data_IF_664950948395
#
_entry.id   IF_664950948395
#
_cell.length_a   1.000
_cell.length_b   1.000
_cell.length_c   1.000
_cell.angle_alpha   90.00
_cell.angle_beta   90.00
_cell.angle_gamma   90.00
#
_symmetry.space_group_name_H-M   'P 1'
#
loop_
_entity.id
_entity.type
_entity.pdbx_description
1 polymer ?
#
# COMPACT_ATOMS: atom_id res chain seq x y z
N UNK A 1 39.12 -0.59 25.07
CA UNK A 1 38.52 -0.44 24.13
C UNK A 1 37.37 -1.55 24.09
N UNK A 2 35.91 -1.84 24.78
CA UNK A 2 35.54 -2.35 24.60
C UNK A 2 33.46 -2.26 24.54
N UNK A 3 33.70 -1.39 24.36
CA UNK A 3 32.25 0.16 24.31
C UNK A 3 30.92 0.07 22.91
N UNK A 4 31.98 -0.62 22.56
CA UNK A 4 31.08 -0.40 20.90
C UNK A 4 30.39 -1.97 20.35
N UNK A 5 30.76 -2.79 21.22
CA UNK A 5 29.88 -3.96 20.53
C UNK A 5 28.63 -4.31 21.30
N UNK A 6 28.29 -3.53 22.36
CA UNK A 6 27.11 -4.10 23.02
C UNK A 6 25.81 -3.32 22.03
N UNK A 7 25.75 -2.01 21.68
CA UNK A 7 25.02 -1.04 20.93
C UNK A 7 24.82 -1.69 19.23
N UNK A 8 25.89 -2.36 18.86
CA UNK A 8 25.87 -3.17 17.71
C UNK A 8 24.75 -4.81 17.44
N UNK A 9 25.11 -5.10 18.89
CA UNK A 9 24.22 -6.51 19.13
C UNK A 9 22.99 -5.77 19.70
N UNK A 10 22.67 -4.84 20.11
CA UNK A 10 21.18 -4.49 20.77
C UNK A 10 20.17 -4.22 19.01
N UNK A 11 20.79 -3.01 18.10
CA UNK A 11 20.43 -3.21 17.34
C UNK A 11 20.08 -4.39 16.02
N UNK A 12 20.63 -5.21 16.24
CA UNK A 12 20.32 -6.74 14.99
C UNK A 12 19.44 -7.32 16.04
N UNK A 13 19.23 -7.45 17.21
CA UNK A 13 18.40 -7.93 18.15
C UNK A 13 16.36 -7.41 17.99
N UNK A 14 16.95 -5.55 17.74
CA UNK A 14 15.74 -4.98 17.29
C UNK A 14 15.05 -5.49 15.67
N UNK A 15 15.80 -5.77 15.00
CA UNK A 15 15.51 -6.24 13.53
C UNK A 15 14.47 -7.29 13.34
N UNK A 16 14.93 -8.47 14.14
CA UNK A 16 14.33 -9.69 14.27
C UNK A 16 13.30 -9.95 14.80
N UNK A 17 13.38 -8.93 15.71
CA UNK A 17 11.60 -8.80 16.60
C UNK A 17 10.76 -7.96 15.95
N UNK A 18 11.19 -7.20 15.23
CA UNK A 18 10.37 -6.45 14.54
C UNK A 18 9.56 -7.38 13.11
N UNK A 19 10.68 -7.91 12.02
CA UNK A 19 10.43 -8.68 11.26
C UNK A 19 9.30 -10.25 11.73
N UNK A 20 9.81 -10.88 12.63
CA UNK A 20 8.45 -11.81 13.31
C UNK A 20 7.51 -10.96 13.75
N UNK A 21 7.33 -9.81 14.55
CA UNK A 21 5.93 -9.15 14.50
C UNK A 21 5.27 -8.68 13.63
N UNK A 22 5.82 -8.39 12.38
CA UNK A 22 5.36 -8.03 11.29
C UNK A 22 4.89 -9.60 10.40
N UNK A 23 5.47 -10.97 10.59
CA UNK A 23 4.97 -12.15 10.37
C UNK A 23 3.87 -12.38 11.19
N UNK A 24 3.94 -12.11 12.19
CA UNK A 24 2.49 -13.07 13.26
C UNK A 24 1.52 -12.06 12.48
N UNK A 25 1.47 -10.24 13.00
CA UNK A 25 0.73 -9.82 12.43
C UNK A 25 0.20 -9.89 11.19
N UNK A 26 0.68 -10.29 9.97
CA UNK A 26 0.05 -10.39 8.49
C UNK A 26 -0.18 -12.48 8.88
N UNK A 27 0.07 -13.03 9.43
CA UNK A 27 -0.46 -14.42 9.69
C UNK A 27 -1.65 -14.09 10.18
N UNK A 28 -1.76 -12.99 11.08
CA UNK A 28 -3.49 -12.81 12.16
C UNK A 28 -4.37 -13.05 11.45
N UNK A 29 -3.89 -11.54 10.02
CA UNK A 29 -4.95 -10.77 9.31
C UNK A 29 -5.00 -11.83 8.35
N UNK A 30 -4.54 -12.26 7.88
CA UNK A 30 -4.61 -13.24 6.11
C UNK A 30 -4.45 -15.05 6.45
N UNK A 31 -3.95 -15.57 7.54
CA UNK A 31 -3.63 -16.88 8.15
C UNK A 31 -4.71 -17.17 8.43
N UNK A 32 -6.33 -16.81 8.85
CA UNK A 32 -7.21 -17.15 8.89
C UNK A 32 -8.16 -17.33 8.03
N UNK A 33 -8.28 -16.71 6.80
CA UNK A 33 -8.88 -17.07 5.42
C UNK A 33 -8.97 -18.33 4.87
N UNK A 34 -8.00 -18.97 4.91
CA UNK A 34 -7.97 -20.48 4.76
C UNK A 34 -9.13 -21.63 5.05
N UNK A 35 -10.44 -21.66 4.72
CA UNK A 35 -11.34 -21.72 5.30
C UNK A 35 -12.37 -21.90 4.23
N UNK A 36 -12.24 -21.35 3.01
CA UNK A 36 -12.78 -21.36 1.86
C UNK A 36 -12.23 -22.91 1.26
N UNK A 37 -13.32 -23.82 1.46
CA UNK A 37 -12.92 -25.15 0.23
C UNK A 37 -13.38 -24.91 -1.15
N UNK A 38 -12.27 -24.65 -1.84
CA UNK A 38 -12.39 -24.61 -3.17
C UNK A 38 -13.31 -26.08 -3.60
N UNK A 39 -13.57 -25.50 -4.64
CA UNK A 39 -14.71 -26.65 -5.37
C UNK A 39 -13.64 -27.36 -6.34
N UNK A 40 -14.07 -28.95 -5.80
CA UNK A 40 -13.26 -30.00 -6.42
C UNK A 40 -12.73 -30.36 -7.91
N UNK A 41 -12.44 -29.31 -8.85
CA UNK A 41 -12.85 -29.19 -10.35
C UNK A 41 -11.80 -28.71 -10.97
N UNK A 42 -10.71 -28.76 -10.79
CA UNK A 42 -9.36 -28.59 -10.72
C UNK A 42 -8.03 -29.76 -11.22
N UNK A 43 -8.58 -30.99 -10.58
CA UNK A 43 -7.90 -32.10 -10.46
C UNK A 43 -7.75 -33.38 -11.66
N UNK A 44 -7.74 -32.43 -12.90
CA UNK A 44 -7.31 -33.04 -13.91
C UNK A 44 -6.98 -31.82 -15.41
N UNK A 45 -5.71 -31.67 -15.50
CA UNK A 45 -5.09 -31.57 -17.05
C UNK A 45 -3.61 -31.54 -16.24
N UNK A 46 -2.96 -32.76 -16.94
CA UNK A 46 -1.68 -33.18 -18.16
C UNK A 46 -0.30 -32.56 -17.07
N UNK A 47 0.61 -34.15 -16.31
CA UNK A 47 1.36 -34.54 -16.64
C UNK A 47 2.31 -33.96 -17.69
N UNK A 48 3.28 -33.01 -17.76
CA UNK A 48 4.14 -32.93 -18.76
C UNK A 48 5.88 -33.62 -17.73
N UNK A 49 5.63 -34.52 -18.30
CA UNK A 49 7.00 -35.42 -17.79
C UNK A 49 8.21 -34.26 -17.79
N UNK A 50 9.07 -33.73 -16.56
CA UNK A 50 9.91 -32.77 -16.66
C UNK A 50 11.59 -34.40 -16.25
N UNK A 51 12.12 -34.36 -17.48
CA UNK A 51 12.98 -34.80 -17.59
C UNK A 51 14.18 -34.35 -16.33
N UNK A 52 14.73 -35.09 -15.91
CA UNK A 52 16.05 -35.59 -14.35
C UNK A 52 17.07 -34.64 -15.06
N UNK A 53 17.07 -34.08 -14.09
CA UNK A 53 18.51 -33.79 -14.03
C UNK A 53 19.22 -33.42 -12.93
N UNK A 54 21.19 -33.85 -12.50
CA UNK A 54 21.23 -34.46 -11.22
C UNK A 54 21.40 -33.18 -10.18
N UNK A 55 21.70 -33.94 -9.02
CA UNK A 55 21.74 -33.39 -7.06
C UNK A 55 22.62 -32.70 -7.38
N UNK A 56 22.25 -31.18 -7.06
CA UNK A 56 23.34 -29.92 -6.93
C UNK A 56 23.65 -30.51 -4.97
N UNK A 57 25.32 -30.06 -5.70
CA UNK A 57 26.19 -30.88 -4.31
C UNK A 57 25.93 -29.25 -3.42
N UNK A 58 25.95 -29.79 -2.13
CA UNK A 58 26.27 -28.70 -1.05
C UNK A 58 27.60 -27.65 -0.66
N UNK A 59 27.70 -26.58 -1.39
CA UNK A 59 28.88 -26.37 -0.84
C UNK A 59 28.39 -24.47 0.15
N UNK A 60 28.29 -24.39 1.38
CA UNK A 60 28.09 -23.82 2.46
C UNK A 60 29.52 -23.12 2.31
N UNK A 61 29.61 -21.75 2.15
CA UNK A 61 31.08 -21.08 2.09
C UNK A 61 30.96 -20.15 3.34
N UNK A 62 31.67 -20.24 3.88
CA UNK A 62 31.42 -19.62 5.51
C UNK A 62 32.30 -18.45 5.02
N UNK A 63 31.47 -17.13 5.03
CA UNK A 63 31.81 -15.71 5.19
C UNK A 63 33.16 -15.66 6.54
N UNK A 64 34.31 -15.85 6.47
CA UNK A 64 34.99 -15.07 8.17
C UNK A 64 35.12 -13.61 7.37
N UNK A 65 34.57 -13.06 8.13
CA UNK A 65 35.40 -11.42 8.65
C UNK A 65 37.09 -11.14 8.66
N UNK A 66 37.65 -10.40 7.74
CA UNK A 66 38.45 -9.30 8.44
C UNK A 66 39.77 -9.63 9.01
N UNK A 67 40.41 -9.37 9.14
CA UNK A 67 41.31 -8.55 9.03
C UNK A 67 42.57 -8.39 8.19
N UNK A 68 43.03 -7.26 7.41
CA UNK A 68 44.16 -6.78 7.09
C UNK A 68 44.11 -5.30 6.51
N UNK A 69 44.42 -4.51 7.15
CA UNK A 69 44.61 -2.88 7.01
C UNK A 69 45.45 -2.67 5.38
N UNK A 70 45.01 -2.30 4.56
CA UNK A 70 45.83 -1.42 3.58
C UNK A 70 44.88 -0.25 3.23
N UNK A 71 45.23 0.67 3.53
CA UNK A 71 44.79 1.76 2.62
C UNK A 71 45.60 2.09 1.33
N UNK A 72 44.82 2.03 0.49
CA UNK A 72 45.50 2.35 -1.27
C UNK A 72 44.14 2.87 -1.92
N UNK A 73 44.67 3.96 -2.41
CA UNK A 73 43.43 4.65 -3.08
C UNK A 73 42.83 3.61 -4.15
N UNK A 74 41.69 3.46 -4.85
CA UNK A 74 40.81 2.96 -5.32
C UNK A 74 40.01 3.81 -6.46
N UNK A 75 40.47 4.60 -7.21
CA UNK A 75 40.07 5.41 -7.92
C UNK A 75 39.74 4.56 -9.22
N UNK A 76 39.11 4.40 -9.73
CA UNK A 76 38.67 3.45 -11.77
C UNK A 76 38.51 2.01 -11.75
N UNK A 77 38.22 1.74 -10.85
CA UNK A 77 37.44 -0.11 -11.26
C UNK A 77 36.58 0.01 -11.97
N UNK A 78 36.71 -0.03 -13.31
CA UNK A 78 35.46 0.11 -14.52
C UNK A 78 34.58 -1.23 -13.82
N UNK A 79 33.31 -0.64 -13.11
CA UNK A 79 32.09 -1.55 -12.88
C UNK A 79 31.34 -2.00 -14.09
N UNK A 80 31.34 -3.54 -14.32
CA UNK A 80 30.93 -4.06 -15.43
C UNK A 80 29.62 -3.59 -16.07
N UNK A 81 28.77 -3.57 -14.94
CA UNK A 81 27.38 -2.87 -14.96
C UNK A 81 27.37 -1.27 -15.52
N UNK A 82 28.24 -0.81 -15.83
CA UNK A 82 28.14 0.55 -16.69
C UNK A 82 28.00 0.62 -17.65
N UNK A 83 28.29 -0.68 -18.41
CA UNK A 83 28.05 -1.26 -20.37
C UNK A 83 26.81 -1.47 -20.69
N UNK A 84 25.49 -1.14 -19.80
CA UNK A 84 24.19 -1.53 -19.98
C UNK A 84 23.46 -0.22 -21.13
N UNK A 85 23.19 -0.45 -22.04
CA UNK A 85 22.91 0.45 -23.08
C UNK A 85 21.34 1.33 -21.99
N UNK A 86 20.49 0.54 -21.45
CA UNK A 86 19.22 0.50 -20.55
C UNK A 86 19.71 1.64 -19.73
N UNK A 87 20.77 1.10 -19.00
CA UNK A 87 21.56 1.68 -17.67
C UNK A 87 22.03 3.59 -18.48
N UNK A 88 22.73 3.70 -19.53
CA UNK A 88 23.10 4.76 -20.09
C UNK A 88 22.12 5.49 -20.40
N UNK A 89 20.62 5.03 -20.38
CA UNK A 89 19.66 6.17 -20.95
C UNK A 89 19.13 6.53 -19.52
N UNK A 90 20.17 7.22 -18.54
CA UNK A 90 19.97 7.76 -17.80
C UNK A 90 18.86 8.88 -17.98
N UNK A 91 17.35 8.99 -17.28
CA UNK A 91 16.84 10.03 -17.94
C UNK A 91 17.14 11.55 -17.68
N UNK A 92 17.82 12.12 -18.59
CA UNK A 92 17.82 13.43 -19.34
C UNK A 92 16.28 13.76 -18.81
N UNK A 93 16.83 14.77 -18.35
CA UNK A 93 15.51 16.00 -18.51
C UNK A 93 13.98 15.21 -17.19
N UNK A 94 14.04 14.88 -16.57
CA UNK A 94 12.80 14.34 -15.73
C UNK A 94 12.39 15.60 -14.98
N UNK A 95 11.91 16.54 -15.03
CA UNK A 95 11.77 17.55 -14.11
C UNK A 95 11.88 17.69 -12.46
N UNK A 96 13.19 17.68 -12.08
CA UNK A 96 13.94 17.79 -10.68
C UNK A 96 12.31 17.48 -9.66
N UNK A 97 10.87 16.55 -9.62
CA UNK A 97 10.54 17.00 -8.52
C UNK A 97 11.24 17.35 -6.88
N UNK A 98 11.07 18.80 -7.14
CA UNK A 98 11.34 19.21 -5.97
C UNK A 98 11.14 19.13 -4.44
N UNK A 99 12.22 18.58 -3.65
CA UNK A 99 11.93 17.87 -2.16
C UNK A 99 10.71 18.01 -1.59
N UNK A 100 10.39 18.76 -1.43
CA UNK A 100 8.82 19.56 -0.64
C UNK A 100 7.54 18.61 -1.35
N UNK A 101 7.76 18.92 -2.70
CA UNK A 101 6.74 18.16 -3.69
C UNK A 101 6.35 16.56 -3.60
N UNK A 102 7.96 15.98 -2.97
CA UNK A 102 8.00 14.35 -3.26
C UNK A 102 7.32 14.21 -1.64
N UNK A 103 7.64 15.28 -0.54
CA UNK A 103 7.03 15.17 0.52
C UNK A 103 5.81 14.86 0.98
N UNK A 104 5.42 15.94 0.26
CA UNK A 104 3.72 16.41 0.05
C UNK A 104 2.90 15.45 -0.40
N UNK A 105 3.63 14.68 -1.47
CA UNK A 105 2.79 13.95 -2.55
C UNK A 105 2.58 12.18 -1.59
N UNK A 106 3.82 11.69 -0.62
CA UNK A 106 3.84 10.80 0.35
C UNK A 106 3.52 11.05 1.48
N UNK A 107 2.47 12.60 1.85
CA UNK A 107 1.81 12.32 3.04
C UNK A 107 0.83 12.55 2.64
N UNK A 108 0.43 12.54 1.23
CA UNK A 108 -1.11 12.43 0.39
C UNK A 108 -1.54 10.90 0.51
N UNK A 109 -0.40 10.11 -0.05
CA UNK A 109 -0.62 8.37 -0.07
C UNK A 109 -0.62 8.33 1.34
N UNK A 110 0.27 8.41 2.37
CA UNK A 110 0.01 7.95 3.57
C UNK A 110 -1.46 8.27 3.88
N UNK A 111 -2.01 9.39 4.09
CA UNK A 111 -3.35 10.04 4.38
C UNK A 111 -4.19 9.03 3.52
N UNK A 112 -3.97 8.29 2.38
CA UNK A 112 -4.55 7.87 1.65
C UNK A 112 -5.15 6.18 1.81
N UNK A 113 -4.20 5.68 2.96
CA UNK A 113 -3.83 4.50 3.41
C UNK A 113 -4.49 4.38 4.62
N UNK A 114 -4.33 5.49 5.33
CA UNK A 114 -5.01 5.74 6.50
C UNK A 114 -6.50 5.77 6.43
N UNK A 115 -6.98 6.55 5.44
CA UNK A 115 -8.30 6.86 5.16
C UNK A 115 -9.17 5.73 4.62
N UNK A 116 -8.30 4.61 4.12
CA UNK A 116 -8.61 3.03 3.32
C UNK A 116 -8.91 2.36 4.90
N UNK A 117 -8.38 2.18 5.59
CA UNK A 117 -8.39 1.77 6.87
C UNK A 117 -8.88 2.48 8.21
N UNK A 118 -10.09 3.15 7.89
CA UNK A 118 -10.84 3.86 8.73
C UNK A 118 -10.46 4.51 9.58
N UNK A 119 -8.65 4.90 9.74
CA UNK A 119 -8.31 6.21 10.99
C UNK A 119 -8.74 7.54 10.31
N UNK A 120 -10.24 8.54 9.91
CA UNK A 120 -10.53 9.49 9.43
C UNK A 120 -9.08 10.80 10.08
N UNK A 121 -9.15 10.56 11.21
CA UNK A 121 -8.72 12.09 12.11
C UNK A 121 -7.14 11.89 11.64
N UNK A 122 -5.88 10.57 11.93
CA UNK A 122 -4.83 10.59 11.26
C UNK A 122 -4.40 10.78 9.94
N UNK A 123 -5.91 10.25 8.79
CA UNK A 123 -6.24 10.44 7.42
C UNK A 123 -6.13 11.98 7.47
N UNK A 124 -6.89 13.09 7.94
CA UNK A 124 -7.12 14.33 8.07
C UNK A 124 -5.97 15.36 8.25
N UNK A 125 -5.30 14.81 9.40
CA UNK A 125 -3.46 15.48 9.60
C UNK A 125 -2.84 15.09 8.88
N UNK A 126 -2.40 13.89 8.07
CA UNK A 126 -1.71 13.88 6.68
C UNK A 126 -2.11 14.31 5.63
N UNK A 127 -3.48 14.75 5.18
CA UNK A 127 -4.35 15.71 4.36
C UNK A 127 -3.61 17.11 4.07
N UNK A 128 -3.97 17.38 5.26
CA UNK A 128 -3.43 18.96 6.21
C UNK A 128 -2.14 19.28 5.66
N UNK A 129 -1.21 18.22 6.11
CA UNK A 129 0.00 18.30 5.99
C UNK A 129 0.50 17.90 4.37
N UNK A 130 0.18 17.45 3.41
CA UNK A 130 -0.19 17.28 1.94
C UNK A 130 -0.32 18.51 0.95
N UNK A 131 -1.77 19.07 1.63
CA UNK A 131 -2.36 20.17 1.36
C UNK A 131 -1.45 21.32 1.20
N UNK A 132 -0.61 21.47 2.47
CA UNK A 132 0.51 22.75 2.51
C UNK A 132 0.97 23.25 1.13
N UNK A 133 1.02 22.23 0.20
CA UNK A 133 1.71 22.42 -1.42
C UNK A 133 0.50 23.09 -1.96
N UNK A 134 0.28 24.46 -2.73
CA UNK A 134 -0.52 24.53 -3.32
C UNK A 134 -0.92 23.82 -4.76
N UNK A 135 0.37 23.22 -4.79
CA UNK A 135 0.64 22.33 -6.54
C UNK A 135 0.36 21.00 -6.02
N UNK A 136 -0.48 20.58 -5.12
CA UNK A 136 -0.96 19.24 -4.86
C UNK A 136 -2.19 19.04 -5.31
N UNK A 137 -2.60 18.23 -6.20
CA UNK A 137 -4.18 17.94 -6.00
C UNK A 137 -4.60 16.37 -5.31
N UNK A 138 -5.05 16.42 -4.10
CA UNK A 138 -5.48 15.35 -3.68
C UNK A 138 -6.37 14.79 -4.66
N UNK A 139 -6.88 14.98 -5.58
CA UNK A 139 -8.07 13.96 -5.92
C UNK A 139 -7.05 13.32 -7.74
N UNK A 140 -6.61 13.68 -8.27
CA UNK A 140 -5.81 13.10 -8.32
C UNK A 140 -5.07 11.96 -8.36
N UNK A 141 -4.92 12.00 -7.05
CA UNK A 141 -4.59 10.53 -6.79
C UNK A 141 -5.00 9.37 -7.05
N UNK A 142 -4.22 8.09 -7.48
CA UNK A 142 -4.97 6.74 -7.96
C UNK A 142 -5.27 6.38 -6.58
N UNK A 143 -6.83 6.14 -7.05
CA UNK A 143 -7.89 5.57 -6.18
C UNK A 143 -8.24 6.44 -5.20
N UNK A 144 -8.47 7.65 -5.62
CA UNK A 144 -8.70 8.64 -4.49
C UNK A 144 -10.33 8.80 -4.14
N UNK A 145 -11.27 8.35 -5.32
CA UNK A 145 -12.15 8.28 -5.75
C UNK A 145 -12.98 7.16 -5.03
N UNK A 146 -12.67 5.35 -4.99
CA UNK A 146 -13.00 4.46 -4.19
C UNK A 146 -12.62 4.52 -2.88
N UNK A 147 -12.10 5.88 -2.26
CA UNK A 147 -12.12 6.17 -0.55
C UNK A 147 -13.68 6.37 -0.03
N UNK A 148 -14.14 5.89 1.12
CA UNK A 148 -15.39 5.73 1.54
C UNK A 148 -15.61 7.45 2.33
N UNK A 149 -16.73 7.58 2.09
CA UNK A 149 -17.27 9.25 1.90
C UNK A 149 -16.36 9.86 2.87
N UNK A 150 -16.38 9.28 3.89
CA UNK A 150 -15.36 9.92 4.96
C UNK A 150 -14.63 10.28 4.98
N UNK A 151 -13.09 9.54 4.35
CA UNK A 151 -12.33 9.48 3.83
C UNK A 151 -11.83 10.68 2.61
N UNK A 152 -12.93 10.69 1.99
CA UNK A 152 -13.12 11.85 0.86
C UNK A 152 -13.51 13.09 1.63
N UNK A 153 -14.27 13.34 2.82
CA UNK A 153 -14.66 14.10 3.31
C UNK A 153 -13.37 14.50 4.34
N UNK A 154 -12.58 13.87 4.54
CA UNK A 154 -10.88 14.30 5.58
C UNK A 154 -10.05 14.67 4.66
N UNK A 155 -10.07 14.42 3.09
CA UNK A 155 -9.44 15.40 1.98
C UNK A 155 -10.11 17.08 2.08
N UNK A 156 -11.43 16.86 2.14
CA UNK A 156 -12.32 18.15 2.00
C UNK A 156 -11.85 19.30 3.35
N UNK A 157 -11.88 18.60 4.52
CA UNK A 157 -11.21 19.77 5.68
C UNK A 157 -10.00 19.79 5.97
N UNK A 158 -8.91 18.85 5.06
CA UNK A 158 -7.64 19.45 4.86
C UNK A 158 -7.44 20.44 3.74
N UNK A 159 -8.28 20.67 3.02
CA UNK A 159 -8.55 21.74 1.91
C UNK A 159 -9.16 23.10 2.99
N UNK A 160 -9.65 23.00 3.68
CA UNK A 160 -10.56 24.03 4.27
C UNK A 160 -9.41 24.61 5.32
N UNK A 161 -8.56 23.65 5.71
CA UNK A 161 -7.66 23.95 7.05
C UNK A 161 -6.43 25.16 5.90
N UNK A 162 -6.15 24.44 5.32
CA UNK A 162 -4.95 25.42 4.31
C UNK A 162 -5.82 26.77 3.20
N UNK A 163 -7.06 26.96 3.90
CA UNK A 163 -7.52 27.84 3.44
C UNK A 163 -7.79 27.81 1.44
N UNK A 164 -7.73 26.46 1.17
CA UNK A 164 -8.20 26.03 -0.38
C UNK A 164 -9.62 25.88 -0.23
N UNK A 165 -10.48 26.99 -0.02
CA UNK A 165 -12.10 27.30 -0.53
C UNK A 165 -12.53 26.33 -1.57
N UNK A 166 -11.49 27.09 -2.57
CA UNK A 166 -12.14 26.59 -3.91
C UNK A 166 -12.27 25.34 -4.29
N UNK A 167 -11.16 24.60 -3.96
CA UNK A 167 -10.74 23.25 -4.24
C UNK A 167 -11.97 22.40 -3.11
N UNK A 168 -11.92 23.19 -1.77
CA UNK A 168 -13.01 22.09 -0.91
C UNK A 168 -14.46 22.11 -1.57
N UNK A 169 -14.56 23.32 -1.64
CA UNK A 169 -15.61 23.47 -2.99
C UNK A 169 -16.36 22.55 -3.95
N UNK A 170 -14.84 22.64 -4.78
CA UNK A 170 -15.14 22.16 -6.24
C UNK A 170 -15.22 20.27 -5.15
N UNK A 171 -14.44 19.95 -4.23
CA UNK A 171 -14.45 18.52 -3.98
C UNK A 171 -15.69 18.28 -3.62
N UNK A 172 -16.68 18.69 -2.74
CA UNK A 172 -17.26 18.74 -2.05
C UNK A 172 -18.19 18.67 -3.23
N UNK A 173 -18.75 19.67 -4.54
CA UNK A 173 -19.33 19.53 -5.14
C UNK A 173 -19.49 18.15 -6.13
N UNK A 174 -18.28 17.44 -6.38
CA UNK A 174 -17.85 16.78 -7.46
C UNK A 174 -18.78 15.20 -6.19
N UNK A 175 -18.06 15.07 -4.92
CA UNK A 175 -18.64 13.97 -4.13
C UNK A 175 -20.28 13.94 -4.19
N UNK A 176 -21.41 15.19 -4.18
CA UNK A 176 -22.23 15.33 -4.17
C UNK A 176 -22.86 14.02 -5.83
N UNK A 177 -22.15 15.14 -6.53
CA UNK A 177 -22.57 14.14 -8.28
C UNK A 177 -22.63 13.10 -7.92
N UNK A 178 -20.82 12.34 -7.59
CA UNK A 178 -20.60 10.72 -7.78
C UNK A 178 -21.53 9.89 -6.62
N UNK A 179 -21.68 10.47 -5.31
CA UNK A 179 -22.05 9.81 -4.35
C UNK A 179 -23.32 9.96 -3.97
N UNK A 180 -24.34 10.29 -5.78
CA UNK A 180 -25.59 10.57 -5.18
C UNK A 180 -26.80 8.90 -4.41
N UNK A 181 -27.26 9.21 -3.54
CA UNK A 181 -28.28 8.41 -3.02
C UNK A 181 -29.52 8.02 -4.66
N UNK A 182 -29.19 6.44 -4.63
CA UNK A 182 -30.12 5.77 -5.43
C UNK A 182 -31.18 5.98 -4.74
N UNK A 183 -32.13 6.16 -5.58
CA UNK A 183 -34.05 5.63 -5.30
C UNK A 183 -34.03 4.04 -5.02
N UNK A 184 -34.78 3.55 -4.27
CA UNK A 184 -34.26 2.40 -3.47
C UNK A 184 -35.98 1.98 -4.72
N UNK A 185 -36.07 1.13 -5.36
CA UNK A 185 -36.99 0.35 -5.80
C UNK A 185 -38.00 -0.12 -4.70
N UNK A 186 -39.12 -0.02 -4.83
CA UNK A 186 -40.24 0.06 -3.82
C UNK A 186 -39.74 -1.59 -4.18
N UNK A 187 -39.54 -2.32 -2.44
CA UNK A 187 -39.77 -3.91 -3.30
C UNK A 187 -41.65 -4.19 -3.15
N UNK A 188 -41.97 -5.25 -4.11
CA UNK A 188 -43.14 -5.64 -5.11
C UNK A 188 -43.63 -6.02 -3.29
N UNK A 189 -44.60 -5.05 -3.34
CA UNK A 189 -45.30 -5.43 -2.28
C UNK A 189 -45.94 -7.30 -2.44
N UNK A 190 -45.39 -8.15 -1.62
CA UNK A 190 -45.76 -9.61 -1.76
C UNK A 190 -47.17 -9.47 -1.33
N UNK A 191 -48.58 -9.86 -2.10
CA UNK A 191 -49.60 -10.09 -2.11
C UNK A 191 -49.67 -10.88 -0.95
N UNK A 192 -50.37 -10.36 0.57
CA UNK A 192 -50.64 -11.03 2.23
C UNK A 192 -51.85 -11.32 1.21
N UNK A 193 -52.50 -12.34 0.13
CA UNK A 193 -53.25 -12.85 0.24
C UNK A 193 -53.65 -13.62 1.39
N UNK A 194 -53.99 -12.80 2.46
CA UNK A 194 -54.47 -13.84 3.82
C UNK A 194 -56.01 -14.17 2.84
N UNK A 195 -56.10 -14.95 2.50
CA UNK A 195 -57.38 -16.01 2.23
C UNK A 195 -57.36 -16.31 3.80
N UNK A 196 -58.53 -15.16 3.77
CA UNK A 196 -59.61 -15.15 5.05
C UNK A 196 -61.09 -15.79 4.17
N UNK A 197 -60.49 -17.39 4.23
CA UNK A 197 -61.77 -18.05 3.71
C UNK A 197 -62.15 -18.60 5.27
N UNK A 198 -62.54 -16.81 6.23
CA UNK A 198 -63.60 -17.46 7.21
C UNK A 198 -64.72 -17.86 6.91
N UNK A 199 -65.29 -19.27 7.15
CA UNK A 199 -66.89 -19.26 7.75
C UNK A 199 -67.65 -18.94 6.95
N UNK A 200 -68.74 -19.70 7.24
CA UNK A 200 -69.96 -20.04 6.71
C UNK A 200 -70.84 -21.03 6.26
N UNK A 201 -72.02 -21.41 7.06
CA UNK A 201 -72.52 -23.07 7.72
C UNK A 201 -73.21 -23.89 6.54
#
# INVERSE_FOLDING_TARGET
>A
MLMSDMAVRELENHRDTFFDSCRRAFLAVFGRCSDHRLPRQVEQRRAYTLRSAPPATVSRKTNQSTTAAVQTNAADAPQPWRRHPQLRAAPSASPSITSGRRSARLEAERGMILARGGKFADATAAFITAASDPKVDLTALPGFWDLPRQGMASAVRAYEHNSRIRDAAALKARMRSTLRPRAIKPLPATASSRQMTASGD
#
